data_IF_740307946838
#
_entry.id   IF_740307946838
#
_cell.length_a   1.000
_cell.length_b   1.000
_cell.length_c   1.000
_cell.angle_alpha   90.00
_cell.angle_beta   90.00
_cell.angle_gamma   90.00
#
_symmetry.space_group_name_H-M   'P 1'
#
loop_
_entity.id
_entity.type
_entity.pdbx_description
1 polymer ?
#
# COMPACT_ATOMS: atom_id res chain seq x y z
N UNK A 1 44.29 8.89 33.13
CA UNK A 1 42.74 9.29 32.35
C UNK A 1 42.89 8.56 31.31
N UNK A 2 42.32 7.67 30.96
CA UNK A 2 42.39 6.76 29.08
C UNK A 2 41.05 7.63 28.36
N UNK A 3 41.08 8.94 28.63
CA UNK A 3 40.38 9.65 27.48
C UNK A 3 40.17 9.44 26.36
N UNK A 4 41.64 9.35 25.63
CA UNK A 4 42.16 9.69 24.13
C UNK A 4 41.28 8.29 23.72
N UNK A 5 41.70 6.97 24.43
CA UNK A 5 41.01 5.85 24.21
C UNK A 5 39.46 5.43 24.35
N UNK A 6 39.65 6.25 25.00
CA UNK A 6 37.51 6.31 24.79
C UNK A 6 37.38 7.38 23.91
N UNK A 7 37.62 8.49 23.23
CA UNK A 7 37.48 8.95 22.22
C UNK A 7 37.77 8.24 20.83
N UNK A 8 38.72 7.42 21.11
CA UNK A 8 39.22 6.84 19.61
C UNK A 8 38.13 5.88 19.37
N UNK A 9 37.81 5.09 20.65
CA UNK A 9 36.83 3.77 19.98
C UNK A 9 35.64 4.38 20.18
N UNK A 10 34.91 5.22 20.95
CA UNK A 10 33.42 6.06 20.22
C UNK A 10 33.25 6.62 18.64
N UNK A 11 34.71 7.13 18.69
CA UNK A 11 34.89 7.88 17.28
C UNK A 11 34.74 6.86 16.32
N UNK A 12 35.26 6.05 16.47
CA UNK A 12 35.27 4.46 14.84
C UNK A 12 33.70 4.17 15.63
N UNK A 13 33.26 3.54 16.08
CA UNK A 13 31.39 3.18 16.72
C UNK A 13 30.59 4.35 15.79
N UNK A 14 30.94 5.36 16.30
CA UNK A 14 29.81 6.36 15.51
C UNK A 14 30.00 6.83 14.04
N UNK A 15 31.26 6.78 13.71
CA UNK A 15 31.73 6.60 12.43
C UNK A 15 31.43 5.44 10.99
N UNK A 16 30.92 4.21 12.28
CA UNK A 16 30.48 3.51 11.04
C UNK A 16 29.03 3.48 11.29
N UNK A 17 28.49 3.80 12.42
CA UNK A 17 27.12 4.24 12.49
C UNK A 17 26.44 5.83 11.43
N UNK A 18 27.32 6.56 11.40
CA UNK A 18 26.74 7.50 10.61
C UNK A 18 27.54 6.92 8.78
N UNK A 19 28.15 6.57 8.45
CA UNK A 19 28.94 5.94 7.60
C UNK A 19 27.65 4.89 6.77
N UNK A 20 26.79 3.80 7.96
CA UNK A 20 26.21 3.27 7.08
C UNK A 20 24.32 3.83 7.06
N UNK A 21 24.26 5.15 7.97
CA UNK A 21 22.91 5.80 7.56
C UNK A 21 23.39 6.66 6.53
N UNK A 22 24.39 7.27 6.13
CA UNK A 22 24.47 7.88 4.98
C UNK A 22 24.48 7.21 3.42
N UNK A 23 24.67 5.53 3.71
CA UNK A 23 24.61 5.24 2.45
C UNK A 23 23.02 4.46 2.60
N UNK A 24 22.16 4.18 3.52
CA UNK A 24 20.66 4.36 3.67
C UNK A 24 20.03 5.40 3.19
N UNK A 25 20.78 6.38 3.82
CA UNK A 25 19.52 7.92 3.25
C UNK A 25 19.75 8.09 1.63
N UNK A 26 20.93 7.75 1.55
CA UNK A 26 21.46 7.85 0.06
C UNK A 26 20.40 6.89 -0.59
N UNK A 27 20.34 6.11 -0.81
CA UNK A 27 19.75 4.84 -1.42
C UNK A 27 18.83 5.25 -1.32
N UNK A 28 17.89 5.78 -0.06
CA UNK A 28 16.22 6.18 0.13
C UNK A 28 16.19 7.51 -0.81
N UNK A 29 17.16 8.49 -1.08
CA UNK A 29 16.68 9.62 -1.51
C UNK A 29 16.43 9.20 -3.24
N UNK A 30 17.65 8.40 -3.70
CA UNK A 30 17.68 7.86 -4.95
C UNK A 30 15.97 7.18 -5.71
N UNK A 31 15.42 6.24 -4.85
CA UNK A 31 14.48 5.78 -4.55
C UNK A 31 13.19 6.40 -4.08
N UNK A 32 13.08 7.75 -4.17
CA UNK A 32 12.64 8.92 -3.55
C UNK A 32 11.90 9.42 -4.56
N UNK A 33 13.49 10.00 -5.23
CA UNK A 33 13.38 11.21 -6.77
C UNK A 33 12.72 10.26 -7.66
N UNK A 34 13.42 8.96 -8.21
CA UNK A 34 13.03 7.88 -9.24
C UNK A 34 11.27 7.94 -9.07
N UNK A 35 10.40 8.08 -7.90
CA UNK A 35 9.70 7.57 -7.55
C UNK A 35 8.35 8.96 -8.27
N UNK A 36 8.79 10.00 -7.89
CA UNK A 36 8.19 11.35 -8.24
C UNK A 36 8.16 11.42 -9.99
N UNK A 37 9.07 10.82 -10.51
CA UNK A 37 9.44 11.18 -12.15
C UNK A 37 8.65 9.80 -12.89
N UNK A 38 8.44 8.69 -12.64
CA UNK A 38 7.75 7.76 -13.35
C UNK A 38 6.12 6.89 -12.46
N UNK A 39 5.74 7.65 -11.99
CA UNK A 39 4.71 7.37 -11.35
C UNK A 39 4.96 6.09 -10.45
N UNK A 40 6.24 5.69 -10.35
CA UNK A 40 6.49 4.83 -9.31
C UNK A 40 6.07 4.55 -7.32
N UNK A 41 5.20 4.22 -7.02
CA UNK A 41 5.00 4.54 -5.85
C UNK A 41 6.60 3.30 -4.66
N UNK A 42 7.17 3.33 -4.50
CA UNK A 42 8.32 2.53 -3.87
C UNK A 42 8.15 1.99 -2.30
N UNK A 43 7.25 2.17 -1.84
CA UNK A 43 6.58 1.55 -0.78
C UNK A 43 5.57 0.37 -1.11
N UNK A 44 4.75 0.86 -2.44
CA UNK A 44 3.69 0.30 -2.65
C UNK A 44 3.64 -0.65 -4.06
N UNK A 45 3.53 -1.88 -4.33
CA UNK A 45 2.63 -2.36 -5.44
C UNK A 45 1.13 -2.60 -5.32
N UNK A 46 0.58 -1.07 -6.10
CA UNK A 46 -0.54 -1.78 -6.80
C UNK A 46 -0.74 -3.01 -8.20
N UNK A 47 -1.61 -4.08 -8.02
CA UNK A 47 -2.07 -4.58 -8.84
C UNK A 47 -3.86 -4.43 -9.06
N UNK A 48 -4.24 -3.81 -10.39
CA UNK A 48 -5.40 -3.98 -11.11
C UNK A 48 -6.15 -5.21 -11.54
N UNK A 49 -7.09 -5.82 -11.44
CA UNK A 49 -7.99 -7.03 -11.85
C UNK A 49 -8.69 -6.86 -12.10
N UNK A 50 -9.43 -6.96 -13.59
CA UNK A 50 -10.58 -6.50 -14.10
C UNK A 50 -11.49 -7.31 -14.49
N UNK A 51 -12.23 -8.15 -13.50
CA UNK A 51 -13.48 -8.99 -14.13
C UNK A 51 -14.82 -8.64 -14.21
N UNK A 52 -15.96 -9.29 -14.93
CA UNK A 52 -16.92 -9.20 -15.12
C UNK A 52 -18.24 -9.43 -14.24
N UNK A 53 -19.05 -8.97 -13.56
CA UNK A 53 -20.39 -9.56 -13.53
C UNK A 53 -21.16 -10.03 -14.11
N UNK A 54 -21.87 -10.85 -14.08
CA UNK A 54 -22.97 -11.47 -14.92
C UNK A 54 -24.19 -10.60 -15.07
N UNK A 55 -24.55 -10.32 -14.28
CA UNK A 55 -25.68 -9.18 -14.21
C UNK A 55 -25.61 -7.57 -13.82
N UNK A 56 -27.02 -7.22 -14.75
CA UNK A 56 -26.65 -5.37 -14.37
C UNK A 56 -27.02 -4.72 -12.65
N UNK A 57 -26.06 -4.40 -12.09
CA UNK A 57 -26.61 -4.34 -10.46
C UNK A 57 -27.55 -2.92 -10.43
N UNK A 58 -28.00 -2.80 -9.75
CA UNK A 58 -28.94 -1.52 -8.66
C UNK A 58 -28.48 -1.34 -7.51
N UNK A 59 -28.13 -0.42 -7.13
CA UNK A 59 -27.85 -0.02 -5.41
C UNK A 59 -29.22 -1.26 -4.94
N UNK A 60 -30.53 -0.72 -5.13
CA UNK A 60 -31.36 -1.23 -4.66
C UNK A 60 -31.61 -3.48 -4.26
N UNK A 61 -30.75 -3.90 -5.39
CA UNK A 61 -30.77 -4.94 -5.83
C UNK A 61 -29.45 -6.22 -5.34
N UNK A 62 -28.38 -4.99 -4.97
CA UNK A 62 -27.32 -5.11 -3.70
C UNK A 62 -27.66 -5.47 -2.41
N UNK A 63 -27.55 -7.22 -2.22
CA UNK A 63 -27.84 -7.86 -0.49
C UNK A 63 -26.71 -8.40 -0.89
N UNK A 64 -26.69 -9.21 0.88
CA UNK A 64 -25.44 -10.08 1.00
C UNK A 64 -25.21 -11.06 0.19
N UNK A 65 -25.73 -11.70 -0.61
CA UNK A 65 -25.48 -12.94 -1.82
C UNK A 65 -24.75 -12.10 -2.61
N UNK A 66 -24.85 -11.02 -3.31
CA UNK A 66 -24.12 -10.36 -4.25
C UNK A 66 -22.98 -9.75 -3.97
N UNK A 67 -22.87 -9.49 -2.27
CA UNK A 67 -21.74 -9.36 -2.16
C UNK A 67 -20.51 -10.45 -1.78
N UNK A 68 -21.39 -11.71 -1.27
CA UNK A 68 -20.59 -12.70 -1.58
C UNK A 68 -20.63 -13.24 -3.09
N UNK A 69 -20.96 -13.46 -4.09
CA UNK A 69 -20.82 -13.67 -5.21
C UNK A 69 -19.17 -12.57 -5.70
N UNK A 70 -19.33 -11.47 -5.68
CA UNK A 70 -18.96 -10.54 -5.73
C UNK A 70 -17.18 -11.09 -5.76
N UNK A 71 -17.20 -11.50 -4.19
CA UNK A 71 -16.12 -11.35 -3.10
C UNK A 71 -15.58 -13.13 -4.09
N UNK A 72 -16.74 -14.32 -4.78
CA UNK A 72 -16.27 -15.17 -4.67
C UNK A 72 -15.61 -14.46 -6.12
N UNK A 73 -15.97 -14.65 -6.81
CA UNK A 73 -15.25 -14.37 -8.26
C UNK A 73 -14.26 -13.41 -8.15
N UNK A 74 -13.84 -12.79 -7.44
CA UNK A 74 -12.37 -12.06 -7.02
C UNK A 74 -11.50 -12.80 -6.16
N UNK A 75 -12.11 -13.75 -5.20
CA UNK A 75 -11.61 -14.77 -4.37
C UNK A 75 -10.88 -14.08 -3.18
N UNK A 76 -11.68 -12.61 -2.71
CA UNK A 76 -11.26 -11.63 -1.74
C UNK A 76 -11.97 -12.22 -0.54
N UNK A 77 -13.10 -13.31 -0.56
CA UNK A 77 -13.62 -13.76 0.93
C UNK A 77 -13.05 -13.44 2.46
N UNK A 78 -11.88 -13.73 2.31
CA UNK A 78 -10.92 -13.50 3.48
C UNK A 78 -10.91 -12.22 3.98
N UNK A 79 -10.78 -11.49 2.84
CA UNK A 79 -9.99 -10.04 2.67
C UNK A 79 -10.85 -8.52 3.42
N UNK A 80 -12.62 -9.21 3.00
CA UNK A 80 -13.30 -8.73 3.37
C UNK A 80 -13.91 -8.13 4.71
N UNK A 81 -13.71 -6.73 4.45
CA UNK A 81 -14.10 -5.44 5.75
C UNK A 81 -15.62 -4.90 5.23
N UNK A 82 -16.05 -3.91 4.42
CA UNK A 82 -17.29 -3.67 4.52
C UNK A 82 -17.06 -3.06 2.86
N UNK A 83 -18.26 -2.83 2.82
CA UNK A 83 -18.87 -2.18 1.89
C UNK A 83 -19.53 -0.49 1.70
N UNK A 84 -19.52 0.31 0.78
CA UNK A 84 -20.34 1.51 0.79
C UNK A 84 -21.05 2.09 -0.67
N UNK A 85 -21.67 2.99 -0.97
CA UNK A 85 -22.16 3.07 -2.14
C UNK A 85 -21.13 4.70 -2.25
N UNK A 86 -20.18 5.16 -3.03
CA UNK A 86 -20.21 6.43 -3.06
C UNK A 86 -21.05 7.32 -4.20
N UNK A 87 -21.98 5.93 -5.28
CA UNK A 87 -23.12 6.86 -5.41
C UNK A 87 -23.83 5.85 -6.59
N UNK A 88 -25.02 5.79 -6.12
CA UNK A 88 -26.12 5.03 -7.19
C UNK A 88 -25.63 4.14 -8.34
N UNK A 89 -24.40 4.43 -8.90
CA UNK A 89 -23.48 3.48 -9.70
C UNK A 89 -22.46 2.80 -9.48
N UNK A 90 -22.01 3.09 -8.29
CA UNK A 90 -21.06 2.65 -7.94
C UNK A 90 -21.15 2.06 -6.37
N UNK A 91 -20.37 0.68 -6.66
CA UNK A 91 -20.56 -0.07 -5.48
C UNK A 91 -18.55 -0.07 -5.31
N UNK A 92 -18.30 -0.01 -3.69
CA UNK A 92 -17.05 0.06 -3.38
C UNK A 92 -16.94 -0.89 -2.10
N UNK A 93 -16.26 -1.87 -2.12
CA UNK A 93 -16.11 -2.69 -1.23
C UNK A 93 -14.78 -3.01 -0.47
N UNK A 94 -14.56 -2.84 0.84
CA UNK A 94 -13.22 -2.93 1.16
C UNK A 94 -12.80 -3.83 1.70
N UNK A 95 -11.10 -4.18 1.31
CA UNK A 95 -10.02 -5.22 2.05
C UNK A 95 -9.30 -5.03 2.60
N UNK A 96 -8.63 -6.03 3.55
CA UNK A 96 -7.63 -6.18 4.30
C UNK A 96 -6.18 -5.08 3.56
N UNK A 97 -6.24 -5.38 2.66
CA UNK A 97 -4.85 -4.71 1.30
C UNK A 97 -5.50 -4.39 0.46
N UNK A 98 -6.41 -3.67 0.18
CA UNK A 98 -6.78 -3.26 -1.02
C UNK A 98 -8.75 -2.53 -1.15
N UNK A 99 -8.96 -2.37 -2.29
CA UNK A 99 -10.67 -2.58 -2.48
C UNK A 99 -10.98 -3.12 -3.76
N UNK A 100 -12.15 -3.20 -3.85
CA UNK A 100 -13.47 -3.68 -5.05
C UNK A 100 -14.15 -2.59 -5.61
N UNK A 101 -13.86 -2.57 -6.91
CA UNK A 101 -14.62 -1.11 -7.24
C UNK A 101 -15.77 -1.69 -8.00
N UNK A 102 -17.20 -2.00 -8.17
CA UNK A 102 -17.63 -2.61 -9.14
C UNK A 102 -18.43 -1.72 -9.38
N UNK A 103 -18.57 -1.32 -11.08
CA UNK A 103 -19.77 -0.41 -11.58
C UNK A 103 -20.91 -1.02 -12.19
N UNK A 104 -22.20 -0.75 -11.57
CA UNK A 104 -22.79 -1.48 -11.22
C UNK A 104 -23.99 -1.19 -12.43
N UNK A 105 -24.29 -0.28 -13.70
CA UNK A 105 -24.56 -0.23 -14.71
C UNK A 105 -24.23 -1.42 -15.64
N UNK A 106 -22.75 -1.20 -15.20
CA UNK A 106 -21.66 -1.98 -16.58
C UNK A 106 -21.70 -3.69 -16.11
N UNK A 107 -21.57 -3.64 -14.50
CA UNK A 107 -21.20 -5.42 -14.34
C UNK A 107 -19.78 -5.27 -14.16
N UNK A 108 -19.15 -4.32 -14.45
CA UNK A 108 -17.43 -4.28 -14.51
C UNK A 108 -16.57 -4.38 -13.05
N UNK A 109 -16.10 -4.90 -12.95
CA UNK A 109 -15.85 -4.98 -11.77
C UNK A 109 -14.08 -4.95 -11.64
N UNK A 110 -14.13 -3.78 -10.77
CA UNK A 110 -12.01 -3.85 -10.73
C UNK A 110 -11.67 -4.15 -9.29
N UNK A 111 -11.24 -5.36 -9.06
CA UNK A 111 -9.91 -5.21 -7.88
C UNK A 111 -8.63 -4.31 -7.82
N UNK A 112 -8.55 -3.72 -6.58
CA UNK A 112 -6.83 -3.22 -6.35
C UNK A 112 -6.95 -3.60 -5.71
N UNK A 113 -5.69 -4.03 -5.33
CA UNK A 113 -4.49 -4.91 -4.29
C UNK A 113 -3.33 -3.79 -4.17
N UNK A 114 -3.11 -3.90 -2.88
CA UNK A 114 -2.43 -3.24 -2.22
C UNK A 114 -1.15 -2.89 -1.33
N UNK A 115 -0.27 -3.86 -1.78
CA UNK A 115 1.06 -4.56 -0.82
C UNK A 115 2.08 -3.68 -0.64
N UNK A 116 2.56 -3.74 0.83
CA UNK A 116 3.87 -2.68 1.19
C UNK A 116 5.13 -3.67 -0.12
N UNK A 117 5.91 -2.97 -0.06
CA UNK A 117 7.27 -4.07 -0.77
C UNK A 117 8.22 -3.64 0.26
N UNK A 118 8.88 -5.16 0.57
CA UNK A 118 9.60 -5.61 1.66
C UNK A 118 11.09 -4.57 1.47
N UNK A 119 11.71 -4.23 2.37
CA UNK A 119 12.74 -3.59 2.81
C UNK A 119 12.87 -1.71 1.86
N UNK A 120 11.78 -1.92 1.18
CA UNK A 120 11.85 -0.12 0.39
C UNK A 120 10.89 0.49 1.73
N UNK A 121 10.06 0.05 2.09
CA UNK A 121 8.74 0.96 2.82
C UNK A 121 9.49 1.08 4.32
N UNK A 122 10.24 0.81 5.27
CA UNK A 122 11.09 0.65 5.88
C UNK A 122 12.09 1.88 6.01
N UNK A 123 13.25 1.97 4.66
CA UNK A 123 13.87 2.65 4.36
C UNK A 123 13.25 4.15 3.83
N UNK A 124 12.15 3.95 2.72
CA UNK A 124 11.61 5.07 2.80
C UNK A 124 10.45 5.71 3.98
N UNK A 125 10.24 5.37 5.26
CA UNK A 125 9.42 5.62 6.28
C UNK A 125 10.46 6.89 7.13
N UNK A 126 11.80 6.15 7.30
CA UNK A 126 13.02 7.66 7.76
C UNK A 126 13.04 8.77 6.88
N UNK A 127 12.59 8.96 5.67
CA UNK A 127 12.44 10.24 4.82
C UNK A 127 11.19 10.54 5.14
N UNK A 128 10.29 9.79 5.04
CA UNK A 128 9.06 10.78 5.66
C UNK A 128 9.04 11.84 7.32
N UNK A 129 8.81 13.12 6.17
CA UNK A 129 8.73 14.31 7.25
C UNK A 129 7.78 14.30 7.38
N UNK A 130 6.33 13.32 7.67
CA UNK A 130 5.43 13.23 8.50
C UNK A 130 4.81 11.96 8.82
N UNK A 131 4.96 11.95 10.56
CA UNK A 131 4.30 10.58 11.10
C UNK A 131 3.30 10.35 11.08
N UNK A 132 2.50 9.77 10.24
CA UNK A 132 1.06 9.43 10.27
C UNK A 132 1.24 8.24 11.65
N UNK A 133 0.55 8.83 12.42
CA UNK A 133 0.13 8.31 14.32
C UNK A 133 -0.33 6.57 13.35
N UNK A 134 0.49 5.88 13.80
CA UNK A 134 -0.19 4.41 14.16
C UNK A 134 -1.74 4.27 14.67
#
# INVERSE_FOLDING_TARGET
MNWRKWNRWIHRELGFLFFGMTIVYGVSGIALNHSVTRDWNPGIISRSVTSQYPDVLQESSVDRATIENILEITGEKENYKQYYFPNNELLMIYLKGGHITVDMPSGRIQTIKVRNRPVFNELNYLHYNKPKKL
#
